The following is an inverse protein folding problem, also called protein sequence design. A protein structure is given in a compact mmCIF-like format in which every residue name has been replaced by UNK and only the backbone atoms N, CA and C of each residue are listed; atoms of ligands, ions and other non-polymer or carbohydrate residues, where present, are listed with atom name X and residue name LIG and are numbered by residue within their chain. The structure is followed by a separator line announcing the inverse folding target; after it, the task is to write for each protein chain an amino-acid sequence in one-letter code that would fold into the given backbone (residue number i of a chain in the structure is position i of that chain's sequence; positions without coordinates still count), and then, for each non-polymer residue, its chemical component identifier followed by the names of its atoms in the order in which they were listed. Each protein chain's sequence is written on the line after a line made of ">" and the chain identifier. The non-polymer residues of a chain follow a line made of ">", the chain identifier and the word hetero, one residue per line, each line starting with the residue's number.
data_IF_991558733878
#
_entry.id   IF_991558733878
#
_cell.length_a   1.000
_cell.length_b   1.000
_cell.length_c   1.000
_cell.angle_alpha   90.00
_cell.angle_beta   90.00
_cell.angle_gamma   90.00
#
_symmetry.space_group_name_H-M   'P 1'
#
loop_
_entity.id
_entity.type
_entity.pdbx_description
1 polymer ?
#
# COMPACT_ATOMS: atom_id res chain seq x y z
N UNK A 1 -35.62 -59.15 45.25
CA UNK A 1 -36.68 -59.35 44.55
C UNK A 1 -36.37 -57.92 43.42
N UNK A 2 -35.73 -58.54 42.32
CA UNK A 2 -35.96 -58.71 41.10
C UNK A 2 -36.28 -57.55 40.32
N UNK A 3 -35.39 -56.48 39.28
CA UNK A 3 -34.85 -57.31 38.01
C UNK A 3 -35.88 -57.03 36.94
N UNK A 4 -35.44 -55.42 36.51
CA UNK A 4 -36.59 -55.06 35.22
C UNK A 4 -34.95 -54.47 34.46
N UNK A 5 -34.05 -55.13 33.50
CA UNK A 5 -33.42 -54.36 32.55
C UNK A 5 -34.01 -54.13 31.50
N UNK A 6 -33.95 -52.70 31.14
CA UNK A 6 -34.31 -51.80 29.99
C UNK A 6 -33.15 -51.72 29.60
N UNK A 7 -32.94 -52.85 27.96
CA UNK A 7 -32.08 -52.60 27.30
C UNK A 7 -32.27 -51.35 26.20
N UNK A 8 -31.32 -50.71 26.35
CA UNK A 8 -31.71 -48.85 25.27
C UNK A 8 -30.31 -49.17 24.51
N UNK A 9 -30.70 -50.18 23.09
CA UNK A 9 -29.81 -50.46 21.67
C UNK A 9 -29.16 -49.41 21.55
N UNK A 10 -27.13 -49.44 21.37
CA UNK A 10 -26.81 -48.46 20.82
C UNK A 10 -27.48 -48.48 19.10
N UNK A 11 -27.92 -47.42 19.01
CA UNK A 11 -27.75 -46.57 17.78
C UNK A 11 -26.33 -45.79 17.72
N UNK A 12 -25.46 -46.53 16.82
CA UNK A 12 -24.27 -45.64 16.20
C UNK A 12 -24.99 -44.44 15.47
N UNK A 13 -25.05 -43.33 15.30
CA UNK A 13 -25.43 -42.28 14.77
C UNK A 13 -24.50 -42.15 13.95
N UNK A 14 -23.97 -42.97 12.42
CA UNK A 14 -23.21 -42.37 11.43
C UNK A 14 -22.79 -40.90 11.79
N UNK A 15 -21.56 -40.40 12.32
CA UNK A 15 -21.23 -39.18 11.91
C UNK A 15 -20.68 -39.08 9.95
N UNK A 16 -21.60 -38.56 9.78
CA UNK A 16 -21.54 -38.06 8.62
C UNK A 16 -19.83 -37.49 8.53
N UNK A 17 -18.86 -38.37 7.93
CA UNK A 17 -17.55 -37.78 7.40
C UNK A 17 -17.81 -36.58 6.30
N UNK A 18 -18.36 -35.11 6.86
CA UNK A 18 -18.09 -33.96 5.90
C UNK A 18 -16.64 -34.56 5.53
N UNK A 19 -15.99 -34.09 4.23
CA UNK A 19 -15.14 -34.09 3.53
C UNK A 19 -15.01 -32.52 3.88
N UNK A 20 -14.54 -31.61 5.26
CA UNK A 20 -13.67 -30.56 4.83
C UNK A 20 -12.76 -30.53 3.93
N UNK A 21 -12.59 -30.71 2.86
CA UNK A 21 -11.73 -29.94 1.93
C UNK A 21 -11.16 -28.80 2.63
N UNK A 22 -9.86 -28.98 3.26
CA UNK A 22 -8.72 -27.93 3.79
C UNK A 22 -9.17 -26.55 3.07
N UNK A 23 -9.68 -25.89 3.19
CA UNK A 23 -9.96 -24.86 2.36
C UNK A 23 -8.84 -24.62 1.88
N UNK A 24 -8.13 -24.40 0.68
CA UNK A 24 -7.60 -23.27 0.38
C UNK A 24 -8.21 -21.96 -0.32
N UNK A 25 -8.02 -21.60 1.18
CA UNK A 25 -8.17 -19.87 0.99
C UNK A 25 -6.93 -19.38 -0.43
N UNK A 26 -8.08 -18.62 -1.50
CA UNK A 26 -6.76 -18.59 -2.18
C UNK A 26 -5.57 -16.96 -1.52
N UNK A 27 -4.86 -17.90 -0.97
CA UNK A 27 -3.91 -16.98 -0.84
C UNK A 27 -3.51 -16.06 -1.98
N UNK A 28 -4.02 -15.20 -2.65
CA UNK A 28 -3.61 -14.31 -3.77
C UNK A 28 -2.51 -13.46 -3.62
N UNK A 29 -1.53 -14.37 -3.46
CA UNK A 29 0.06 -13.51 -3.81
C UNK A 29 0.86 -12.51 -3.35
N UNK A 30 -0.22 -11.72 -2.13
CA UNK A 30 0.48 -10.69 -1.11
C UNK A 30 2.15 -10.59 -0.73
N UNK A 31 2.46 -11.62 -0.88
CA UNK A 31 4.34 -11.82 -0.01
C UNK A 31 5.11 -11.32 -1.15
N UNK A 32 4.69 -10.58 -1.98
CA UNK A 32 6.02 -10.62 -3.09
C UNK A 32 5.49 -8.74 -3.37
N UNK A 33 4.19 -8.10 -2.98
CA UNK A 33 4.66 -6.67 -2.85
C UNK A 33 5.65 -5.55 -1.85
N UNK A 34 5.93 -6.41 -1.13
CA UNK A 34 7.47 -5.46 -0.14
C UNK A 34 8.72 -5.70 -0.92
N UNK A 35 8.51 -6.56 -1.96
CA UNK A 35 10.32 -6.60 -2.97
C UNK A 35 10.48 -5.25 -3.28
N UNK A 36 11.98 -5.28 -3.37
CA UNK A 36 12.38 -4.22 -4.16
C UNK A 36 12.20 -4.39 -5.84
N UNK A 37 11.67 -3.62 -6.50
CA UNK A 37 11.46 -3.30 -7.76
C UNK A 37 12.55 -2.54 -8.33
N UNK A 38 12.95 -2.43 -9.61
CA UNK A 38 13.64 -1.44 -10.58
C UNK A 38 12.69 -0.20 -10.36
N UNK A 39 13.47 1.12 -10.60
CA UNK A 39 13.04 1.99 -10.75
C UNK A 39 11.82 1.89 -12.02
N UNK A 40 12.21 1.53 -13.41
CA UNK A 40 11.36 1.40 -14.38
C UNK A 40 10.05 0.48 -13.94
N UNK A 41 10.19 -0.47 -12.92
CA UNK A 41 8.85 -0.96 -12.83
C UNK A 41 7.92 -0.53 -11.38
N UNK A 42 8.66 0.25 -10.96
CA UNK A 42 8.18 1.69 -9.80
C UNK A 42 7.27 2.32 -10.75
N UNK A 43 8.26 3.09 -11.75
CA UNK A 43 7.33 3.92 -12.81
C UNK A 43 6.35 4.02 -13.44
N UNK A 44 6.39 2.52 -14.03
CA UNK A 44 4.79 1.71 -14.30
C UNK A 44 3.60 1.54 -13.73
N UNK A 45 3.80 1.36 -12.27
CA UNK A 45 3.25 0.75 -11.21
C UNK A 45 1.83 1.78 -11.16
N UNK A 46 0.59 1.67 -11.30
CA UNK A 46 -0.32 2.58 -10.72
C UNK A 46 -0.64 3.02 -9.46
N UNK A 47 -0.76 4.57 -9.26
CA UNK A 47 -1.05 4.52 -7.17
C UNK A 47 -1.74 3.66 -6.83
N UNK A 48 -2.45 2.60 -6.77
CA UNK A 48 -3.57 1.78 -6.24
C UNK A 48 -2.74 0.80 -6.00
N UNK A 49 -1.64 0.38 -7.05
CA UNK A 49 -0.83 -0.89 -6.20
C UNK A 49 0.32 -0.43 -5.33
N UNK A 50 0.57 1.35 -5.63
CA UNK A 50 1.90 1.66 -4.63
C UNK A 50 1.75 1.53 -3.36
N UNK A 51 -0.32 2.07 -3.53
CA UNK A 51 -0.55 1.89 -1.41
C UNK A 51 -0.87 0.75 -1.39
N UNK A 52 -1.12 -0.39 -2.36
CA UNK A 52 -1.00 -1.89 -1.68
C UNK A 52 0.49 -2.49 -0.83
N UNK A 53 1.72 -1.98 -2.04
CA UNK A 53 2.81 -2.20 -1.74
C UNK A 53 3.19 -1.70 -0.40
N UNK A 54 2.55 -0.16 -0.31
CA UNK A 54 2.91 0.37 1.00
C UNK A 54 2.38 -0.58 2.34
N UNK A 55 1.19 -0.95 2.39
CA UNK A 55 0.22 -1.28 3.66
C UNK A 55 0.97 -2.83 3.57
N UNK A 56 1.72 -3.87 2.79
CA UNK A 56 2.34 -4.96 2.66
C UNK A 56 3.79 -4.96 3.60
N UNK A 57 4.57 -3.63 2.82
CA UNK A 57 5.82 -3.04 3.66
C UNK A 57 5.30 -2.62 5.26
N UNK A 58 4.26 -1.99 5.73
CA UNK A 58 4.34 -1.66 6.60
C UNK A 58 4.00 -3.10 7.61
N UNK A 59 3.35 -3.85 6.94
CA UNK A 59 3.24 -5.71 7.58
C UNK A 59 4.56 -5.87 7.92
N UNK A 60 5.36 -5.91 7.22
CA UNK A 60 6.85 -6.04 6.71
C UNK A 60 7.45 -5.79 7.91
N UNK A 61 7.47 -3.97 8.38
CA UNK A 61 8.23 -3.50 9.10
C UNK A 61 9.09 -3.33 8.00
N UNK A 62 9.13 -3.16 6.71
CA UNK A 62 10.24 -2.20 5.86
C UNK A 62 9.72 -1.24 5.67
N UNK A 63 9.61 -0.08 6.63
CA UNK A 63 9.66 1.65 6.55
C UNK A 63 10.01 2.14 5.68
N UNK A 64 11.49 1.98 4.97
CA UNK A 64 11.91 2.65 3.96
C UNK A 64 11.21 2.71 2.52
N UNK A 65 10.71 0.86 2.14
CA UNK A 65 9.95 0.81 1.13
C UNK A 65 8.45 1.25 1.54
N UNK A 66 8.01 1.71 2.64
CA UNK A 66 6.70 1.68 2.95
C UNK A 66 6.52 3.45 2.55
N UNK A 67 7.71 4.23 3.00
CA UNK A 67 7.53 5.34 2.79
C UNK A 67 7.92 6.33 1.38
N UNK A 68 8.39 5.57 0.63
CA UNK A 68 9.09 5.46 -1.40
C UNK A 68 7.31 4.94 -1.71
N UNK A 69 6.47 4.15 -1.31
CA UNK A 69 5.27 3.80 -1.90
C UNK A 69 4.41 4.73 -1.56
N UNK A 70 4.46 5.30 -0.35
CA UNK A 70 3.77 6.22 -0.21
C UNK A 70 3.65 7.63 -0.92
N UNK A 71 5.26 8.00 -0.90
CA UNK A 71 5.60 9.06 -1.88
C UNK A 71 5.11 9.40 -3.11
N UNK A 72 5.38 7.92 -4.07
CA UNK A 72 4.90 7.48 -5.08
C UNK A 72 3.93 7.79 -5.40
N UNK A 73 2.87 7.04 -4.55
CA UNK A 73 1.15 7.18 -5.06
C UNK A 73 0.72 8.69 -4.77
N UNK A 74 1.29 9.25 -3.83
CA UNK A 74 0.60 10.65 -3.63
C UNK A 74 0.64 11.37 -4.56
N UNK A 75 1.97 11.48 -4.80
CA UNK A 75 2.67 12.46 -5.86
C UNK A 75 1.87 12.30 -7.38
N UNK A 76 2.11 10.97 -7.46
CA UNK A 76 1.52 10.45 -9.06
C UNK A 76 -0.35 10.89 -8.64
N UNK A 77 -1.16 10.69 -7.49
CA UNK A 77 -2.53 11.29 -7.63
C UNK A 77 -2.24 12.78 -7.99
N UNK A 78 -1.39 13.43 -7.06
CA UNK A 78 -1.42 15.09 -7.18
C UNK A 78 -1.11 15.70 -8.87
N UNK A 79 -0.22 15.23 -9.25
CA UNK A 79 0.03 14.63 -10.86
C UNK A 79 -1.12 14.95 -11.44
N UNK A 80 -1.93 13.83 -11.28
CA UNK A 80 -3.16 13.67 -11.97
C UNK A 80 -3.80 14.92 -11.80
N UNK A 81 -4.23 15.33 -10.44
CA UNK A 81 -5.24 16.85 -10.48
C UNK A 81 -4.99 18.18 -11.03
N UNK A 82 -3.18 18.01 -11.16
CA UNK A 82 -2.22 19.21 -11.71
C UNK A 82 -2.91 18.68 -13.43
N UNK A 83 -2.44 18.06 -14.00
CA UNK A 83 -2.78 17.16 -15.49
C UNK A 83 -4.22 17.22 -15.61
N UNK A 84 -4.82 16.96 -14.86
CA UNK A 84 -6.37 17.10 -15.39
C UNK A 84 -7.01 17.24 -14.51
N UNK A 85 -7.28 18.48 -14.32
CA UNK A 85 -8.41 19.56 -13.26
C UNK A 85 -9.74 19.09 -13.50
N UNK A 86 -9.90 18.57 -12.36
CA UNK A 86 -11.43 18.44 -12.50
C UNK A 86 -12.17 17.85 -10.68
N UNK A 87 -13.12 17.34 -10.43
CA UNK A 87 -13.54 17.13 -9.28
C UNK A 87 -13.46 15.44 -8.81
N UNK A 88 -12.73 14.92 -10.00
CA UNK A 88 -12.91 13.35 -10.17
C UNK A 88 -11.49 13.25 -9.50
N UNK A 89 -10.42 13.83 -10.73
CA UNK A 89 -9.06 13.70 -10.15
C UNK A 89 -8.66 14.10 -7.98
N UNK A 90 -9.24 15.16 -7.99
CA UNK A 90 -9.03 15.72 -6.88
C UNK A 90 -9.65 14.68 -5.53
N UNK A 91 -10.88 14.04 -5.83
CA UNK A 91 -11.33 13.35 -5.17
C UNK A 91 -10.46 12.03 -5.05
N UNK A 92 -10.48 11.65 -6.27
CA UNK A 92 -9.24 10.43 -6.28
C UNK A 92 -8.09 10.65 -5.39
N UNK A 93 -7.31 11.67 -5.48
CA UNK A 93 -5.98 11.95 -4.30
C UNK A 93 -6.60 11.58 -2.83
N UNK A 94 -7.73 12.14 -2.38
CA UNK A 94 -8.02 12.35 -0.88
C UNK A 94 -8.40 10.99 -1.09
N UNK A 95 -9.89 10.15 -1.79
CA UNK A 95 -10.16 8.94 -1.56
C UNK A 95 -9.29 7.65 -1.63
N UNK A 96 -8.16 7.83 -2.68
CA UNK A 96 -7.39 6.91 -2.26
C UNK A 96 -6.13 6.34 -1.38
N UNK A 97 -6.05 7.28 -0.82
CA UNK A 97 -5.20 7.47 0.26
C UNK A 97 -5.80 7.42 1.63
N UNK A 98 -7.17 7.59 1.83
CA UNK A 98 -8.12 7.15 2.78
C UNK A 98 -8.43 6.00 3.04
N UNK A 99 -9.08 5.73 1.48
CA UNK A 99 -9.46 4.31 1.56
C UNK A 99 -7.83 2.73 1.58
N UNK A 100 -6.85 2.92 1.40
CA UNK A 100 -6.08 2.34 1.88
C UNK A 100 -5.18 2.74 3.06
N UNK A 101 -5.73 3.69 3.97
CA UNK A 101 -5.46 3.73 5.67
C UNK A 101 -6.57 3.26 5.68
N UNK A 102 -8.24 2.96 5.15
CA UNK A 102 -9.24 2.54 6.44
C UNK A 102 -8.79 1.09 6.39
N UNK A 103 -8.29 0.06 5.59
CA UNK A 103 -7.60 -1.33 5.75
C UNK A 103 -7.07 -1.86 6.99
N UNK A 104 -6.15 -0.30 7.58
CA UNK A 104 -5.35 -0.45 8.69
C UNK A 104 -5.95 -0.64 10.15
N UNK A 105 -5.48 -1.21 11.20
CA UNK A 105 -6.06 -0.73 12.26
C UNK A 105 -5.64 0.33 12.69
N UNK A 106 -6.25 0.89 14.03
CA UNK A 106 -5.82 1.92 14.84
C UNK A 106 -4.25 1.77 15.22
N UNK A 107 -3.75 1.13 15.72
CA UNK A 107 -2.50 0.61 15.92
C UNK A 107 -1.32 0.75 14.58
N UNK A 108 -1.93 0.08 13.37
CA UNK A 108 -1.33 0.34 12.31
C UNK A 108 -1.17 1.48 11.49
N UNK A 109 -2.19 2.71 11.78
CA UNK A 109 -2.40 4.23 11.40
C UNK A 109 -1.40 4.36 12.80
N UNK A 110 -0.77 4.64 13.35
CA UNK A 110 -0.56 5.36 14.34
C UNK A 110 0.92 5.22 13.90
N UNK A 111 1.29 3.78 14.17
CA UNK A 111 2.78 3.07 13.35
C UNK A 111 3.17 3.92 12.23
N UNK A 112 2.62 3.91 10.84
CA UNK A 112 2.66 4.52 10.19
C UNK A 112 2.54 5.96 9.89
N UNK A 113 1.85 6.37 10.70
CA UNK A 113 2.26 8.41 10.91
C UNK A 113 3.35 8.57 11.37
N UNK A 114 3.51 7.91 12.80
CA UNK A 114 4.57 7.89 12.94
C UNK A 114 5.96 7.84 12.84
N UNK A 115 6.39 6.48 11.90
CA UNK A 115 7.25 6.22 11.07
C UNK A 115 7.60 7.31 9.96
N UNK A 116 6.31 7.34 9.36
CA UNK A 116 6.45 8.84 7.97
C UNK A 116 7.16 10.22 8.61
N UNK A 117 6.32 10.40 9.98
CA UNK A 117 6.89 11.90 10.56
C UNK A 117 8.25 11.73 10.95
N UNK A 118 8.73 10.42 11.22
CA UNK A 118 10.15 10.66 11.52
C UNK A 118 11.12 10.18 10.17
N UNK A 119 10.87 10.11 9.36
CA UNK A 119 11.75 9.59 8.28
C UNK A 119 11.61 10.85 7.33
N UNK A 120 10.50 11.71 7.44
CA UNK A 120 10.28 12.51 6.16
C UNK A 120 10.63 13.69 7.24
N UNK A 121 11.06 13.45 8.30
CA UNK A 121 11.71 15.08 9.06
C UNK A 121 13.10 14.99 8.92
N UNK A 122 13.92 13.73 8.84
CA UNK A 122 14.89 13.71 8.66
C UNK A 122 15.22 14.08 7.16
N UNK A 123 16.72 14.80 6.75
CA UNK A 123 16.49 15.74 5.89
C UNK A 123 17.79 14.64 4.93
N UNK A 124 18.40 13.79 4.96
CA UNK A 124 18.68 12.87 4.59
C UNK A 124 17.89 11.91 3.60
N UNK A 125 16.61 11.22 4.99
CA UNK A 125 16.00 9.98 4.60
C UNK A 125 14.64 11.22 3.32
N UNK A 126 14.58 12.43 3.39
CA UNK A 126 13.64 13.11 2.82
C UNK A 126 14.35 13.74 1.61
N UNK A 127 15.54 13.90 1.31
CA UNK A 127 16.54 14.18 0.13
C UNK A 127 16.57 12.80 -0.60
N UNK A 128 16.99 11.91 -0.22
CA UNK A 128 16.91 10.10 -1.08
C UNK A 128 15.02 9.87 -1.44
N UNK A 129 14.31 10.42 -0.44
CA UNK A 129 12.99 10.03 -1.04
C UNK A 129 12.54 11.03 -2.66
N UNK A 130 13.09 12.31 -2.16
CA UNK A 130 12.70 13.15 -2.95
C UNK A 130 13.72 13.13 -4.76
N UNK A 131 14.71 12.38 -4.58
CA UNK A 131 16.06 12.15 -5.75
C UNK A 131 15.17 10.61 -5.92
N UNK A 132 14.48 9.83 -5.76
CA UNK A 132 14.00 8.63 -6.04
C UNK A 132 12.73 8.99 -7.04
N UNK A 133 11.74 10.52 -6.33
CA UNK A 133 10.78 10.94 -7.19
C UNK A 133 11.07 11.49 -8.56
N UNK A 134 12.50 11.95 -8.61
CA UNK A 134 13.06 12.67 -9.50
C UNK A 134 13.27 11.35 -10.92
N UNK A 135 14.18 10.30 -10.32
CA UNK A 135 13.93 8.90 -10.86
C UNK A 135 12.84 8.75 -11.29
N UNK A 136 11.79 8.73 -10.88
CA UNK A 136 10.52 8.21 -10.86
C UNK A 136 9.81 8.61 -12.42
N UNK A 137 10.40 10.37 -12.49
CA UNK A 137 9.91 11.12 -13.46
C UNK A 137 10.52 10.68 -14.87
N UNK A 138 12.04 11.01 -14.35
CA UNK A 138 12.65 10.62 -15.81
C UNK A 138 12.40 9.15 -16.41
N UNK A 139 11.85 8.15 -15.51
CA UNK A 139 11.89 7.01 -16.40
C UNK A 139 10.27 7.15 -17.19
N UNK A 140 9.41 7.94 -16.48
CA UNK A 140 7.85 8.54 -16.98
C UNK A 140 8.03 9.15 -18.47
N UNK A 141 9.09 9.95 -18.37
CA UNK A 141 9.38 10.72 -19.73
C UNK A 141 10.12 10.01 -20.53
N UNK A 142 10.61 8.76 -20.55
CA UNK A 142 10.70 7.62 -21.65
C UNK A 142 9.92 6.97 -22.55
N UNK A 143 8.75 6.70 -21.18
CA UNK A 143 7.99 5.67 -21.82
C UNK A 143 6.62 6.64 -22.31
N UNK A 144 5.94 7.54 -21.64
CA UNK A 144 4.73 8.17 -22.16
C UNK A 144 4.83 9.93 -22.36
N UNK A 145 3.81 10.44 -22.91
CA UNK A 145 3.18 11.54 -23.02
C UNK A 145 3.61 12.37 -21.46
N UNK A 146 4.38 13.03 -20.62
CA UNK A 146 4.81 13.74 -19.70
C UNK A 146 4.97 14.93 -19.30
N UNK A 147 4.37 15.46 -18.47
CA UNK A 147 4.63 16.84 -18.04
C UNK A 147 5.10 17.22 -17.40
N UNK A 148 6.65 17.40 -17.34
CA UNK A 148 7.87 17.70 -16.95
C UNK A 148 7.44 18.45 -15.48
N UNK A 149 6.86 19.84 -15.52
CA UNK A 149 6.73 20.80 -14.68
C UNK A 149 5.51 20.91 -13.66
N UNK A 150 4.36 19.44 -14.31
CA UNK A 150 3.73 19.11 -13.38
C UNK A 150 3.99 18.14 -12.65
N UNK A 151 4.90 17.94 -12.78
CA UNK A 151 5.43 16.17 -12.22
C UNK A 151 6.37 17.20 -10.74
N UNK A 152 6.96 18.01 -10.92
CA UNK A 152 8.15 18.86 -10.40
C UNK A 152 7.14 19.59 -9.04
N UNK A 153 5.86 19.57 -9.63
CA UNK A 153 4.90 20.63 -8.89
C UNK A 153 4.49 19.86 -7.73
N UNK A 154 3.81 18.38 -8.57
CA UNK A 154 3.09 17.26 -7.88
C UNK A 154 4.63 16.85 -6.83
N UNK A 155 5.62 16.82 -6.64
CA UNK A 155 6.51 16.25 -6.17
C UNK A 155 6.79 17.50 -5.27
N UNK A 156 6.47 18.40 -5.60
CA UNK A 156 6.44 20.04 -4.63
C UNK A 156 5.49 20.35 -3.47
N UNK A 157 4.03 20.02 -4.12
CA UNK A 157 3.04 20.29 -3.18
C UNK A 157 3.11 18.90 -2.02
N UNK A 158 3.28 17.87 -2.75
CA UNK A 158 2.82 16.52 -2.32
C UNK A 158 4.13 16.34 -1.02
N UNK A 159 5.44 16.55 -1.46
CA UNK A 159 6.58 15.83 -0.71
C UNK A 159 7.19 17.33 -0.41
N UNK A 160 7.39 18.03 -0.83
CA UNK A 160 7.57 19.48 -0.42
C UNK A 160 9.59 19.30 -0.71
N UNK A 161 9.56 18.42 -1.95
CA UNK A 161 11.02 18.27 -2.32
C UNK A 161 12.09 19.68 -2.98
N UNK A 162 11.41 20.57 -2.99
CA UNK A 162 12.19 21.75 -3.14
C UNK A 162 12.59 22.87 -1.91
N UNK A 163 12.38 22.51 -0.80
CA UNK A 163 12.51 22.86 0.54
C UNK A 163 13.68 22.17 1.11
N UNK A 164 14.39 21.81 0.09
CA UNK A 164 15.89 20.66 0.70
C UNK A 164 16.65 21.31 -0.48
N UNK A 165 16.64 22.30 -0.98
CA UNK A 165 17.58 23.19 -1.67
C UNK A 165 18.24 24.42 -1.07
N UNK A 166 17.56 24.72 0.43
CA UNK A 166 17.93 25.84 0.99
C UNK A 166 18.66 25.54 2.20
N UNK A 167 19.27 24.74 2.12
CA UNK A 167 20.57 23.81 2.84
C UNK A 167 21.42 23.42 2.95
#
# INVERSE_FOLDING_TARGET
>A
MNLIKCIFIMVPVFLLAGCATPGQSPETGESNFCRSASIKEEAAMLPEVHYRAMQACLKERNEARTVDHFAIAGTDTWYEAIVRPGPQTETRHRALLSESLSTLSKAQKNQFWEMLNTRLRDLIEHKRVCSKLAAIGDERKKTQVFDELAWLQSSEGYMHCNALQEF
#
